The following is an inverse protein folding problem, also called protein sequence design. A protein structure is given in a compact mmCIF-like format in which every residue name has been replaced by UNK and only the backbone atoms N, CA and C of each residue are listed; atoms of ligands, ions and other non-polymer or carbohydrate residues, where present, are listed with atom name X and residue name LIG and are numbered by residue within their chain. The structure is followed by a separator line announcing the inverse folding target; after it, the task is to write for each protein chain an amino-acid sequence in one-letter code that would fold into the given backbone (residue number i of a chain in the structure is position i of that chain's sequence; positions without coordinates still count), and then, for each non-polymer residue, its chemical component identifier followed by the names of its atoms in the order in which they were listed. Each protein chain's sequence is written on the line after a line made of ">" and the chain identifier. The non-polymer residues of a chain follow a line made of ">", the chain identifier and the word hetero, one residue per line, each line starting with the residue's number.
data_IF_751001791986
#
_entry.id   IF_751001791986
#
_cell.length_a   1.000
_cell.length_b   1.000
_cell.length_c   1.000
_cell.angle_alpha   90.00
_cell.angle_beta   90.00
_cell.angle_gamma   90.00
#
_symmetry.space_group_name_H-M   'P 1'
#
loop_
_entity.id
_entity.type
_entity.pdbx_description
1 polymer ?
#
# COMPACT_ATOMS: atom_id res chain seq x y z
N UNK A 1 -20.75 35.57 -69.61
CA UNK A 1 -22.10 35.50 -69.63
C UNK A 1 -21.89 34.71 -67.85
N UNK A 2 -22.47 35.00 -66.70
CA UNK A 2 -22.51 35.28 -65.37
C UNK A 2 -22.38 34.01 -64.80
N UNK A 3 -21.28 34.11 -63.30
CA UNK A 3 -21.69 33.43 -61.87
C UNK A 3 -22.79 32.55 -61.40
N UNK A 4 -22.94 31.35 -60.57
CA UNK A 4 -22.83 32.24 -59.24
C UNK A 4 -22.47 30.82 -58.31
N UNK A 5 -22.02 31.93 -57.17
CA UNK A 5 -21.88 31.35 -55.85
C UNK A 5 -21.12 30.02 -55.21
N UNK A 6 -20.44 30.85 -54.14
CA UNK A 6 -19.97 31.04 -52.78
C UNK A 6 -20.88 29.49 -52.12
N UNK A 7 -20.52 28.73 -51.11
CA UNK A 7 -21.21 28.71 -50.55
C UNK A 7 -19.72 27.49 -49.50
N UNK A 8 -19.66 28.46 -48.54
CA UNK A 8 -18.35 28.10 -47.01
C UNK A 8 -19.55 27.35 -46.84
N UNK A 9 -18.89 26.02 -46.35
CA UNK A 9 -19.21 24.67 -45.62
C UNK A 9 -18.88 24.55 -44.11
N UNK A 10 -18.68 25.88 -43.38
CA UNK A 10 -18.05 25.72 -42.21
C UNK A 10 -18.81 24.62 -41.25
N UNK A 11 -18.55 23.52 -41.09
CA UNK A 11 -19.23 22.15 -40.38
C UNK A 11 -18.10 22.13 -39.43
N UNK A 12 -18.06 23.23 -37.94
CA UNK A 12 -17.49 22.90 -36.97
C UNK A 12 -18.09 21.43 -36.51
N UNK A 13 -17.90 20.64 -36.68
CA UNK A 13 -18.23 18.78 -36.30
C UNK A 13 -17.30 18.77 -34.63
N UNK A 14 -18.19 19.69 -33.66
CA UNK A 14 -18.14 19.16 -31.90
C UNK A 14 -17.44 18.30 -31.58
N UNK A 15 -15.85 18.89 -31.23
CA UNK A 15 -15.65 17.87 -30.00
C UNK A 15 -16.02 17.17 -29.23
N UNK A 16 -16.21 15.96 -29.18
CA UNK A 16 -16.57 14.94 -28.06
C UNK A 16 -15.69 15.02 -26.98
N UNK A 17 -15.47 15.83 -26.10
CA UNK A 17 -15.23 16.13 -24.69
C UNK A 17 -16.17 15.73 -23.90
N UNK A 18 -15.97 14.53 -23.87
CA UNK A 18 -17.03 13.81 -22.56
C UNK A 18 -17.46 12.56 -22.59
N UNK A 19 -16.59 11.53 -23.55
CA UNK A 19 -16.94 9.78 -23.53
C UNK A 19 -16.33 9.79 -22.12
N UNK A 20 -16.75 8.90 -21.25
CA UNK A 20 -15.44 8.66 -19.77
C UNK A 20 -14.38 7.37 -20.65
N UNK A 21 -13.75 7.25 -20.28
CA UNK A 21 -12.43 6.52 -20.85
C UNK A 21 -13.15 5.03 -21.04
N UNK A 22 -12.93 4.34 -21.97
CA UNK A 22 -13.29 3.35 -22.27
C UNK A 22 -12.66 2.31 -21.47
N UNK A 23 -13.59 1.02 -21.24
CA UNK A 23 -12.71 0.01 -19.64
C UNK A 23 -11.07 -0.14 -20.05
N UNK A 24 -10.90 -0.24 -21.88
CA UNK A 24 -9.34 -0.08 -21.91
C UNK A 24 -8.54 0.97 -21.80
N UNK A 25 -9.44 2.24 -22.24
CA UNK A 25 -8.44 3.49 -21.49
C UNK A 25 -8.06 3.81 -20.26
N UNK A 26 -9.26 3.22 -18.95
CA UNK A 26 -9.07 3.61 -17.87
C UNK A 26 -7.74 2.51 -17.46
N UNK A 27 -7.90 1.10 -17.95
CA UNK A 27 -6.78 0.29 -17.35
C UNK A 27 -5.37 0.65 -17.58
N UNK A 28 -5.42 1.11 -19.27
CA UNK A 28 -3.93 1.59 -19.90
C UNK A 28 -3.30 2.94 -18.97
N UNK A 29 -4.18 3.85 -18.49
CA UNK A 29 -4.42 5.16 -17.28
C UNK A 29 -4.23 4.84 -16.49
N UNK A 30 -4.21 3.72 -15.54
CA UNK A 30 -3.97 2.80 -14.09
C UNK A 30 -3.00 2.42 -14.25
N UNK A 31 -2.38 1.82 -15.85
CA UNK A 31 -1.29 0.82 -15.48
C UNK A 31 0.02 2.07 -15.93
N UNK A 32 -0.13 3.06 -16.54
CA UNK A 32 0.79 4.11 -16.70
C UNK A 32 1.06 5.17 -15.07
N UNK A 33 0.28 4.78 -14.20
CA UNK A 33 0.10 5.61 -13.12
C UNK A 33 0.62 4.70 -12.15
N UNK A 34 1.02 3.15 -12.27
CA UNK A 34 1.46 2.00 -11.53
C UNK A 34 3.16 2.06 -12.16
N UNK A 35 3.16 2.13 -13.20
CA UNK A 35 4.55 2.09 -14.01
C UNK A 35 5.44 3.38 -13.59
N UNK A 36 4.86 4.47 -13.15
CA UNK A 36 5.61 5.47 -13.21
C UNK A 36 5.41 5.88 -11.24
N UNK A 37 4.42 4.50 -10.33
CA UNK A 37 4.37 4.71 -9.16
C UNK A 37 5.95 4.06 -8.70
N UNK A 38 6.37 2.32 -9.51
CA UNK A 38 7.10 1.84 -9.62
C UNK A 38 8.54 1.83 -9.51
N UNK A 39 8.37 2.98 -10.94
CA UNK A 39 9.84 3.64 -11.04
C UNK A 39 10.17 4.52 -10.23
N UNK A 40 9.61 5.37 -9.59
CA UNK A 40 9.82 6.33 -8.35
C UNK A 40 9.70 5.81 -7.10
N UNK A 41 9.90 4.15 -7.07
CA UNK A 41 10.14 3.74 -5.49
C UNK A 41 11.45 3.28 -5.28
N UNK A 42 11.63 4.10 -4.37
CA UNK A 42 13.34 4.82 -3.72
C UNK A 42 13.19 3.99 -2.13
N UNK A 43 12.70 2.89 -2.18
CA UNK A 43 12.26 2.29 -0.70
C UNK A 43 11.25 2.31 0.27
N UNK A 44 11.32 2.64 1.49
CA UNK A 44 10.86 2.85 2.88
C UNK A 44 10.86 4.41 3.24
N UNK A 45 9.92 5.45 3.40
CA UNK A 45 9.63 6.10 4.18
C UNK A 45 10.08 6.37 5.04
N UNK A 46 11.15 6.96 5.82
CA UNK A 46 11.35 7.03 7.39
C UNK A 46 10.12 6.72 8.32
N UNK A 47 8.74 7.46 8.47
CA UNK A 47 7.82 7.22 8.76
C UNK A 47 7.16 5.99 8.83
N UNK A 48 7.42 5.17 7.82
CA UNK A 48 6.92 3.91 7.59
C UNK A 48 7.57 2.81 7.90
N UNK A 49 9.05 2.91 7.44
CA UNK A 49 9.94 2.57 8.19
C UNK A 49 10.11 2.52 9.77
N UNK A 50 10.13 3.45 10.24
CA UNK A 50 9.23 3.05 11.87
C UNK A 50 8.47 2.45 12.19
N UNK A 51 7.24 3.12 11.55
CA UNK A 51 5.89 1.94 11.70
C UNK A 51 6.23 0.59 11.44
N UNK A 52 7.15 0.17 10.39
CA UNK A 52 7.47 -1.22 10.43
C UNK A 52 8.26 -1.82 11.59
N UNK A 53 9.33 -0.92 11.49
CA UNK A 53 9.94 -1.35 13.05
C UNK A 53 9.22 -1.60 14.66
N UNK A 54 8.92 -0.40 14.54
CA UNK A 54 7.60 -0.20 16.06
C UNK A 54 6.38 -0.93 16.24
N UNK A 55 6.05 -1.77 14.72
CA UNK A 55 5.22 -2.99 14.69
C UNK A 55 5.04 -3.77 16.64
N UNK A 56 3.55 -3.59 16.40
CA UNK A 56 3.30 -4.31 17.86
C UNK A 56 3.93 -3.80 19.06
N UNK A 57 4.46 -2.32 19.34
CA UNK A 57 5.00 -2.20 20.00
C UNK A 57 3.99 -0.73 20.19
N UNK A 58 3.57 -0.69 21.81
CA UNK A 58 2.15 0.70 21.89
C UNK A 58 3.11 1.11 23.21
N UNK A 59 3.09 2.38 22.88
CA UNK A 59 3.82 3.56 24.29
C UNK A 59 2.92 3.50 25.10
N UNK A 60 3.15 3.59 26.20
CA UNK A 60 1.87 4.03 27.73
C UNK A 60 2.70 4.47 28.55
N UNK A 61 2.05 5.32 29.12
CA UNK A 61 2.32 6.12 30.45
C UNK A 61 3.66 6.13 31.15
N UNK A 62 3.33 4.32 31.29
CA UNK A 62 4.82 3.86 32.46
C UNK A 62 5.63 3.25 31.86
N UNK A 63 5.85 3.28 30.25
CA UNK A 63 7.00 2.45 29.43
C UNK A 63 6.24 2.21 27.96
N UNK A 64 6.76 0.63 27.80
CA UNK A 64 6.23 0.18 26.23
C UNK A 64 5.28 -1.03 26.30
N UNK A 65 4.28 -1.38 25.82
CA UNK A 65 3.65 -2.57 25.38
C UNK A 65 3.87 -3.29 24.26
N UNK A 66 4.06 -4.31 24.47
CA UNK A 66 4.12 -5.63 23.54
C UNK A 66 3.05 -6.16 23.26
N UNK A 67 2.08 -6.22 22.02
CA UNK A 67 0.64 -6.84 21.77
C UNK A 67 0.65 -7.20 20.58
N UNK A 68 0.44 -8.39 20.38
CA UNK A 68 0.61 -9.69 19.93
C UNK A 68 -0.89 -10.45 19.61
N UNK A 69 -1.48 -9.93 18.61
CA UNK A 69 -2.49 -10.55 18.68
C UNK A 69 -2.60 -11.62 17.29
N UNK A 70 -3.22 -13.26 16.97
CA UNK A 70 -2.92 -13.92 16.16
C UNK A 70 -4.53 -14.51 16.47
N UNK A 71 -5.00 -14.72 14.76
CA UNK A 71 -6.44 -15.49 15.39
C UNK A 71 -5.66 -17.17 15.81
N UNK A 72 -6.78 -17.54 16.33
CA UNK A 72 -6.14 -19.22 17.14
C UNK A 72 -5.45 -19.09 18.13
N UNK A 73 -4.77 -18.08 18.44
CA UNK A 73 -3.81 -18.19 19.58
C UNK A 73 -4.32 -16.86 20.65
N UNK A 74 -4.05 -17.17 21.92
CA UNK A 74 -3.94 -16.41 23.26
C UNK A 74 -3.17 -15.06 23.01
N UNK A 75 -3.54 -14.22 23.30
CA UNK A 75 -3.19 -12.82 22.87
C UNK A 75 -1.67 -13.00 23.60
N UNK A 76 -0.79 -12.56 23.20
CA UNK A 76 0.66 -12.41 23.70
C UNK A 76 0.92 -10.50 24.00
N UNK A 77 0.93 -10.36 25.73
CA UNK A 77 0.99 -9.41 25.65
C UNK A 77 1.82 -9.00 27.07
N UNK A 78 3.14 -7.98 26.93
CA UNK A 78 4.43 -7.57 28.08
C UNK A 78 4.59 -6.35 27.70
N UNK A 79 4.60 -6.06 28.90
CA UNK A 79 4.98 -4.47 29.18
C UNK A 79 6.57 -4.44 29.43
N UNK A 80 7.01 -3.67 29.48
CA UNK A 80 8.33 -2.98 29.55
C UNK A 80 8.54 -1.60 30.34
N UNK A 81 8.96 -1.73 31.56
CA UNK A 81 8.77 -0.13 32.59
C UNK A 81 9.84 0.51 31.79
N UNK A 82 9.47 2.07 32.12
CA UNK A 82 10.55 3.31 31.88
C UNK A 82 10.39 4.19 30.23
N UNK A 83 10.38 4.93 29.96
CA UNK A 83 10.16 5.65 28.26
C UNK A 83 11.52 5.93 28.16
N UNK A 84 12.97 4.61 28.30
CA UNK A 84 14.40 5.40 28.04
C UNK A 84 14.29 4.16 27.13
N UNK A 85 15.83 4.46 25.97
CA UNK A 85 16.09 4.01 24.77
C UNK A 85 16.20 2.40 25.05
N UNK A 86 17.14 2.22 26.14
CA UNK A 86 17.04 0.94 26.70
C UNK A 86 15.67 0.14 26.84
N UNK A 87 14.94 0.81 27.20
CA UNK A 87 13.37 0.18 27.34
C UNK A 87 12.49 0.06 26.40
N UNK A 88 12.78 0.99 25.16
CA UNK A 88 12.17 0.40 24.26
C UNK A 88 13.24 -0.72 22.92
N UNK A 89 14.35 -0.70 23.29
CA UNK A 89 15.30 -1.98 22.66
C UNK A 89 15.02 -2.99 23.54
N UNK A 90 14.76 -3.05 24.72
CA UNK A 90 13.84 -4.31 25.53
C UNK A 90 12.49 -4.67 24.82
N UNK A 91 12.08 -3.82 24.35
CA UNK A 91 10.19 -3.86 23.82
C UNK A 91 10.53 -4.30 22.46
N UNK A 92 11.79 -3.98 22.07
CA UNK A 92 11.62 -4.58 20.34
C UNK A 92 12.58 -6.05 20.22
N UNK A 93 13.65 -6.12 21.50
CA UNK A 93 14.04 -7.76 21.55
C UNK A 93 12.60 -8.67 22.19
N UNK A 94 12.02 -8.30 23.13
CA UNK A 94 10.67 -9.01 23.42
C UNK A 94 9.70 -9.26 22.12
N UNK A 95 9.44 -8.28 21.34
CA UNK A 95 8.68 -7.99 19.94
C UNK A 95 9.27 -9.26 18.98
N UNK A 96 10.39 -9.32 18.77
CA UNK A 96 11.22 -10.40 18.02
C UNK A 96 10.88 -12.17 18.16
N UNK A 97 11.77 -11.72 19.72
CA UNK A 97 11.08 -13.25 20.22
C UNK A 97 10.34 -13.74 20.26
N UNK A 98 8.98 -12.85 20.27
CA UNK A 98 7.73 -13.22 20.28
C UNK A 98 7.32 -13.56 19.05
N UNK A 99 7.47 -12.53 17.92
CA UNK A 99 7.39 -12.87 16.43
C UNK A 99 7.71 -14.22 16.19
N UNK A 100 9.34 -14.64 16.62
CA UNK A 100 9.65 -16.05 15.90
C UNK A 100 8.99 -17.42 16.70
N UNK A 101 8.56 -17.16 18.22
CA UNK A 101 7.64 -18.03 18.43
C UNK A 101 6.24 -18.25 18.13
N UNK A 102 5.85 -16.95 17.63
CA UNK A 102 4.83 -16.67 16.71
C UNK A 102 4.53 -16.28 15.56
N UNK A 103 4.93 -16.88 14.29
CA UNK A 103 5.20 -16.78 12.94
C UNK A 103 3.59 -15.99 12.51
N UNK A 104 3.63 -14.68 11.60
CA UNK A 104 2.42 -14.83 11.21
C UNK A 104 2.41 -15.66 9.88
N UNK A 105 0.86 -16.61 9.92
CA UNK A 105 0.62 -17.16 9.31
C UNK A 105 -0.30 -16.21 8.15
N UNK A 106 0.44 -15.71 7.62
CA UNK A 106 -0.48 -14.78 6.32
C UNK A 106 -1.08 -15.97 5.47
N UNK A 107 -2.58 -16.15 5.30
CA UNK A 107 -3.52 -16.58 4.68
C UNK A 107 -3.14 -16.41 2.94
N UNK A 108 -2.88 -15.36 2.92
CA UNK A 108 -1.49 -15.20 1.04
C UNK A 108 -0.88 -14.65 1.53
N UNK A 109 0.11 -15.01 1.51
CA UNK A 109 1.74 -14.14 1.76
C UNK A 109 2.20 -13.94 0.24
N UNK A 110 3.16 -12.72 0.97
CA UNK A 110 3.21 -11.65 -0.07
C UNK A 110 4.69 -13.06 -1.16
N UNK A 111 4.77 -13.17 -2.15
CA UNK A 111 5.58 -13.95 -3.32
C UNK A 111 7.17 -13.30 -2.75
N UNK A 112 7.85 -14.17 -2.03
CA UNK A 112 9.39 -13.84 -2.34
C UNK A 112 9.97 -12.89 -3.33
N UNK A 113 9.44 -13.66 -4.37
CA UNK A 113 10.20 -13.19 -5.68
C UNK A 113 10.02 -11.45 -5.76
N UNK A 114 8.53 -11.17 -5.34
CA UNK A 114 8.45 -9.90 -5.45
C UNK A 114 8.94 -8.79 -4.05
N UNK A 115 9.10 -9.56 -3.15
CA UNK A 115 9.65 -8.89 -2.05
C UNK A 115 11.00 -8.59 -3.00
N UNK A 116 11.66 -9.55 -2.84
CA UNK A 116 13.39 -9.41 -3.85
C UNK A 116 13.16 -8.39 -4.72
N UNK A 117 12.38 -8.20 -5.70
CA UNK A 117 12.23 -7.46 -6.70
C UNK A 117 12.34 -5.69 -6.21
N UNK A 118 11.88 -5.75 -4.98
CA UNK A 118 11.90 -4.55 -4.50
C UNK A 118 12.79 -4.05 -3.27
N UNK A 119 13.63 -5.30 -3.22
CA UNK A 119 14.60 -5.08 -1.75
C UNK A 119 14.35 -4.61 -1.04
N UNK A 120 12.78 -5.37 -0.66
CA UNK A 120 12.52 -5.98 0.73
C UNK A 120 13.07 -7.22 1.46
N UNK A 121 12.53 -7.14 2.45
CA UNK A 121 13.27 -8.11 3.74
C UNK A 121 11.76 -9.01 4.00
N UNK A 122 10.96 -7.93 4.04
CA UNK A 122 9.22 -8.42 4.54
C UNK A 122 8.28 -7.73 4.03
N UNK A 123 7.30 -8.25 4.29
CA UNK A 123 6.02 -8.10 3.73
C UNK A 123 5.73 -6.50 4.47
N UNK A 124 5.32 -5.34 4.02
CA UNK A 124 5.12 -3.89 4.47
C UNK A 124 3.46 -4.25 5.08
N UNK A 125 3.44 -3.54 6.58
CA UNK A 125 2.49 -3.62 7.14
C UNK A 125 1.30 -2.72 6.42
N UNK A 126 0.45 -3.11 6.68
CA UNK A 126 -1.02 -2.33 6.35
C UNK A 126 -1.27 -3.06 5.06
N UNK A 127 -0.36 -3.53 3.93
CA UNK A 127 -0.68 -4.14 3.05
C UNK A 127 -0.61 -5.50 3.45
N UNK A 128 -2.26 -6.16 2.46
CA UNK A 128 -2.58 -7.90 2.29
C UNK A 128 -2.72 -8.14 1.19
N UNK A 129 -2.05 -9.15 0.55
CA UNK A 129 -2.72 -10.04 -0.59
C UNK A 129 -3.81 -10.73 -0.46
N UNK A 130 -4.76 -10.74 -1.66
CA UNK A 130 -5.61 -11.59 -1.47
C UNK A 130 -5.49 -12.53 -3.15
N UNK A 131 -4.59 -13.64 -3.10
CA UNK A 131 -4.31 -13.93 -4.14
C UNK A 131 -5.54 -14.47 -5.55
N UNK A 132 -6.85 -15.10 -4.89
CA UNK A 132 -7.32 -15.87 -5.47
C UNK A 132 -8.41 -14.00 -6.51
N UNK A 133 -8.56 -13.07 -6.07
CA UNK A 133 -8.93 -11.77 -6.70
C UNK A 133 -7.29 -11.46 -7.49
N UNK A 134 -5.88 -11.62 -7.23
CA UNK A 134 -4.94 -11.15 -7.43
C UNK A 134 -5.22 -9.28 -7.40
N UNK A 135 -5.45 -9.38 -5.99
CA UNK A 135 -5.45 -7.84 -5.85
C UNK A 135 -4.44 -7.97 -4.35
N UNK A 136 -3.69 -6.35 -4.07
CA UNK A 136 -3.00 -6.02 -2.93
C UNK A 136 -4.40 -5.02 -2.25
N UNK A 137 -4.41 -5.28 -1.22
CA UNK A 137 -5.43 -4.16 -0.30
C UNK A 137 -4.51 -3.45 0.57
N UNK A 138 -4.90 -2.08 0.40
CA UNK A 138 -4.41 -1.52 1.74
C UNK A 138 -5.22 -0.83 2.45
N UNK A 139 -4.93 -1.21 3.72
CA UNK A 139 -6.13 -0.42 4.67
C UNK A 139 -5.42 0.64 5.12
N UNK A 140 -6.30 2.30 5.24
CA UNK A 140 -5.76 3.17 5.30
C UNK A 140 -6.67 3.81 6.55
N UNK A 141 -6.20 5.10 7.01
CA UNK A 141 -7.35 6.48 7.91
C UNK A 141 -7.22 7.44 6.90
N UNK A 142 -8.25 7.62 6.31
CA UNK A 142 -9.27 9.00 5.71
C UNK A 142 -8.56 10.39 6.47
N UNK A 143 -8.44 11.21 6.21
CA UNK A 143 -8.30 12.56 6.70
C UNK A 143 -9.42 12.86 7.99
N UNK A 144 -10.64 12.54 7.84
CA UNK A 144 -11.99 11.97 8.65
C UNK A 144 -11.99 11.21 9.75
N UNK A 145 -10.68 10.51 10.03
CA UNK A 145 -10.45 9.83 10.88
C UNK A 145 -11.13 7.82 10.56
N UNK A 146 -11.77 7.91 9.42
CA UNK A 146 -12.46 6.74 8.99
C UNK A 146 -11.33 5.49 8.55
N UNK A 147 -11.24 4.17 8.70
CA UNK A 147 -10.51 3.27 7.71
C UNK A 147 -11.08 2.99 6.32
N UNK A 148 -10.76 3.32 5.61
CA UNK A 148 -10.77 2.92 4.37
C UNK A 148 -10.11 1.98 3.48
N UNK A 149 -10.14 1.30 2.45
CA UNK A 149 -9.66 0.05 1.69
C UNK A 149 -9.11 0.36 0.39
N UNK A 150 -8.02 0.05 -0.35
CA UNK A 150 -7.38 0.55 -1.09
C UNK A 150 -7.25 -0.87 -2.36
N UNK A 151 -7.69 -0.89 -3.26
CA UNK A 151 -7.28 -2.13 -4.15
C UNK A 151 -6.26 -2.09 -5.28
N UNK A 152 -5.34 -2.83 -5.30
CA UNK A 152 -4.31 -2.58 -6.09
C UNK A 152 -4.66 -3.86 -7.16
N UNK A 153 -4.66 -4.44 -8.40
CA UNK A 153 -4.82 -5.33 -8.73
C UNK A 153 -3.90 -5.90 -9.87
N UNK A 154 -3.25 -6.70 -9.79
CA UNK A 154 -2.34 -7.39 -10.92
C UNK A 154 -2.82 -8.67 -11.67
N UNK A 155 -4.22 -8.26 -12.37
CA UNK A 155 -4.41 -9.39 -13.35
C UNK A 155 -3.94 -8.51 -15.10
N UNK A 156 -3.69 -7.09 -15.22
CA UNK A 156 -3.17 -6.82 -16.55
C UNK A 156 -1.72 -6.24 -16.45
N UNK A 157 -1.03 -6.12 -14.66
CA UNK A 157 0.05 -5.66 -15.05
C UNK A 157 1.01 -6.74 -13.84
N UNK A 158 2.49 -6.73 -13.69
CA UNK A 158 2.91 -7.41 -12.88
C UNK A 158 2.65 -7.43 -11.08
N UNK A 159 2.94 -8.77 -10.72
CA UNK A 159 2.32 -8.31 -9.02
C UNK A 159 3.15 -7.53 -8.33
N UNK A 160 4.73 -7.18 -9.29
CA UNK A 160 5.63 -6.36 -8.75
C UNK A 160 5.02 -4.80 -8.57
N UNK A 161 5.05 -4.32 -9.22
CA UNK A 161 4.27 -3.08 -10.07
C UNK A 161 3.03 -3.05 -8.59
N UNK A 162 2.03 -3.89 -8.72
CA UNK A 162 0.61 -3.38 -8.32
C UNK A 162 1.55 -3.54 -6.70
N UNK A 163 2.44 -4.45 -6.09
CA UNK A 163 3.02 -3.96 -4.52
C UNK A 163 3.99 -2.18 -4.78
N UNK A 164 4.23 -2.39 -5.61
CA UNK A 164 5.09 -1.45 -5.46
C UNK A 164 4.19 0.15 -5.13
N UNK A 165 3.13 -0.10 -6.43
CA UNK A 165 2.04 0.84 -6.12
C UNK A 165 1.04 1.48 -4.79
N UNK A 166 1.09 0.12 -4.55
CA UNK A 166 0.80 -0.13 -3.42
C UNK A 166 1.42 0.60 -2.17
N UNK A 167 2.68 0.23 -1.85
CA UNK A 167 3.20 1.06 -0.84
C UNK A 167 3.68 2.31 -1.20
N UNK A 168 4.00 2.80 -2.12
CA UNK A 168 3.77 4.17 -2.67
C UNK A 168 2.46 5.17 -2.14
N UNK A 169 1.34 4.12 -2.56
CA UNK A 169 0.22 4.64 -2.17
C UNK A 169 0.40 4.62 -0.23
N UNK A 170 0.38 3.76 0.66
CA UNK A 170 0.49 3.71 1.88
C UNK A 170 1.69 4.78 2.38
N UNK A 171 2.72 5.35 1.80
CA UNK A 171 3.26 6.16 1.83
C UNK A 171 2.93 8.05 1.82
N UNK A 172 1.93 8.24 0.88
CA UNK A 172 1.49 9.36 0.58
C UNK A 172 0.05 9.65 1.98
N UNK A 173 -0.51 8.69 2.65
CA UNK A 173 -1.41 8.37 3.41
C UNK A 173 -1.19 8.68 5.10
N UNK A 174 0.40 8.39 4.75
CA UNK A 174 1.21 8.91 6.33
C UNK A 174 1.64 10.04 6.05
N UNK A 175 1.73 10.75 4.95
CA UNK A 175 2.26 12.35 5.16
C UNK A 175 1.33 13.16 5.96
#
# INVERSE_FOLDING_TARGET
>A
MPTPKESQNEKAEISNADEPPSPVGRIQAAWARWEGAAARFKGLDIRLEARQELRYIFPTQCGYQVRIHRSGKTPFNRSVKGQSEESLHEAMRIRDWALQERPAKRLHPIPPKVLRALGLTSAVLGINRWAPRSVYRVSYTDPIGQTRLRHFYYRVVTEEDAYAAAIAFLQTTLK
#
